data_IF_659273580749
#
_entry.id   IF_659273580749
#
_cell.length_a   1.000
_cell.length_b   1.000
_cell.length_c   1.000
_cell.angle_alpha   90.00
_cell.angle_beta   90.00
_cell.angle_gamma   90.00
#
_symmetry.space_group_name_H-M   'P 1'
#
loop_
_entity.id
_entity.type
_entity.pdbx_description
1 polymer ?
#
# COMPACT_ATOMS: atom_id res chain seq x y z
N UNK A 1 8.89 1.83 11.90
CA UNK A 1 8.07 2.73 11.36
C UNK A 1 7.84 3.73 10.23
N UNK A 2 6.54 2.95 9.26
CA UNK A 2 6.50 3.57 7.77
C UNK A 2 5.82 4.74 8.20
N UNK A 3 6.05 5.78 8.14
CA UNK A 3 5.27 7.18 8.02
C UNK A 3 5.47 7.62 6.49
N UNK A 4 4.16 8.23 6.08
CA UNK A 4 4.18 9.01 4.88
C UNK A 4 4.50 10.45 5.64
N UNK A 5 6.06 10.77 5.35
CA UNK A 5 6.38 11.96 5.84
C UNK A 5 6.34 13.15 4.94
N UNK A 6 5.59 14.03 5.58
CA UNK A 6 5.12 15.46 5.12
C UNK A 6 6.35 16.39 5.05
N UNK A 7 7.14 16.59 4.63
CA UNK A 7 8.42 17.79 4.36
C UNK A 7 7.80 19.06 4.28
N UNK A 8 7.73 19.84 5.21
CA UNK A 8 7.64 21.46 5.15
C UNK A 8 8.47 21.63 5.22
N UNK A 9 8.98 22.59 4.11
CA UNK A 9 10.13 23.53 3.26
C UNK A 9 9.64 24.83 3.16
N UNK A 10 10.14 25.45 4.10
CA UNK A 10 9.61 27.27 4.14
C UNK A 10 9.42 28.34 3.18
N UNK A 11 9.13 27.23 2.01
CA UNK A 11 8.25 27.62 0.85
C UNK A 11 6.87 27.70 1.06
N UNK A 12 5.91 28.46 0.49
CA UNK A 12 4.47 28.45 0.67
C UNK A 12 3.93 27.55 -0.48
N UNK A 13 4.86 26.34 -1.08
CA UNK A 13 4.18 24.80 -1.55
C UNK A 13 5.28 23.63 -0.55
N UNK A 14 4.36 22.60 0.57
CA UNK A 14 5.15 22.11 0.89
C UNK A 14 5.49 21.02 -0.26
N UNK A 15 6.23 20.00 -0.71
CA UNK A 15 6.38 19.12 -1.09
C UNK A 15 6.10 17.58 -0.36
N UNK A 16 5.52 17.07 -0.19
CA UNK A 16 5.11 15.84 0.73
C UNK A 16 6.02 14.61 -0.50
N UNK A 17 6.48 13.44 -0.03
CA UNK A 17 7.04 12.42 -0.48
C UNK A 17 6.82 10.93 0.43
N UNK A 18 7.68 9.65 -0.01
CA UNK A 18 7.07 8.36 1.17
C UNK A 18 8.72 8.65 1.62
N UNK A 19 8.99 8.19 2.77
CA UNK A 19 10.04 7.80 3.71
C UNK A 19 9.86 6.62 3.90
N UNK A 20 10.81 5.85 4.29
CA UNK A 20 11.22 4.05 4.97
C UNK A 20 12.48 3.96 5.41
N UNK A 21 12.13 3.97 7.18
CA UNK A 21 13.24 3.45 8.77
C UNK A 21 13.10 2.43 8.48
N UNK A 22 14.69 1.87 8.76
CA UNK A 22 14.60 1.11 9.45
C UNK A 22 15.71 1.21 10.01
N UNK A 23 15.69 0.15 11.58
CA UNK A 23 16.82 0.12 12.30
C UNK A 23 18.00 -0.74 12.00
N UNK A 24 19.46 0.14 11.96
CA UNK A 24 20.51 -0.04 11.33
C UNK A 24 21.23 -1.65 12.36
N UNK A 25 20.78 -1.49 13.39
CA UNK A 25 21.19 -2.45 13.84
C UNK A 25 19.96 -4.19 13.20
N UNK A 26 19.52 -3.72 13.10
CA UNK A 26 18.37 -5.08 12.49
C UNK A 26 18.98 -5.19 11.20
N UNK A 27 18.66 -4.37 10.43
CA UNK A 27 19.00 -4.22 9.18
C UNK A 27 19.77 -3.41 8.09
N UNK A 28 20.48 -4.23 7.24
CA UNK A 28 21.12 -3.22 5.84
C UNK A 28 20.50 -2.71 4.81
N UNK A 29 20.97 -1.70 4.37
CA UNK A 29 20.33 -1.42 3.13
C UNK A 29 21.16 -1.99 2.19
N UNK A 30 20.11 -2.97 1.11
CA UNK A 30 20.90 -3.58 -0.25
C UNK A 30 20.66 -3.00 -1.64
N UNK A 31 19.44 -2.37 -1.68
CA UNK A 31 18.79 -1.72 -2.74
C UNK A 31 17.84 -1.28 -2.69
N UNK A 32 17.70 0.16 -3.55
CA UNK A 32 16.41 0.96 -3.70
C UNK A 32 16.08 1.13 -4.97
N UNK A 33 14.89 1.07 -5.12
CA UNK A 33 14.13 1.27 -6.64
C UNK A 33 13.02 2.66 -6.24
N UNK A 34 12.95 3.57 -7.06
CA UNK A 34 11.71 4.85 -7.32
C UNK A 34 11.15 4.27 -8.32
N UNK A 35 9.52 3.90 -7.87
CA UNK A 35 8.39 3.69 -8.98
C UNK A 35 8.07 5.43 -9.03
N UNK A 36 8.82 6.30 -10.32
CA UNK A 36 7.91 7.92 -10.77
C UNK A 36 6.88 7.71 -11.34
N UNK A 37 5.72 7.63 -10.74
CA UNK A 37 4.52 7.43 -11.79
C UNK A 37 4.27 8.49 -12.68
N UNK A 38 5.19 9.56 -12.76
CA UNK A 38 5.26 10.87 -14.00
C UNK A 38 5.85 10.89 -14.54
N UNK A 39 6.95 9.93 -14.75
CA UNK A 39 8.15 9.29 -15.88
C UNK A 39 7.15 8.11 -16.42
N UNK A 40 6.58 7.15 -15.81
CA UNK A 40 5.88 6.13 -16.43
C UNK A 40 4.64 6.51 -17.22
N UNK A 41 3.97 7.97 -16.83
CA UNK A 41 2.54 8.74 -17.49
C UNK A 41 3.34 9.25 -18.49
N UNK A 42 4.75 9.52 -18.60
CA UNK A 42 5.02 9.97 -19.94
C UNK A 42 5.72 9.37 -21.11
N UNK A 43 5.91 7.94 -19.98
CA UNK A 43 6.13 6.94 -21.35
C UNK A 43 4.97 6.34 -22.22
N UNK A 44 3.81 6.14 -21.25
CA UNK A 44 2.90 5.57 -21.56
C UNK A 44 1.64 6.78 -22.64
N UNK A 45 1.83 8.09 -22.36
CA UNK A 45 1.68 8.90 -23.04
C UNK A 45 2.15 8.88 -24.39
N UNK A 46 3.55 8.66 -24.47
CA UNK A 46 4.16 8.57 -25.49
C UNK A 46 4.01 7.50 -26.58
N UNK A 47 3.35 6.07 -25.69
CA UNK A 47 3.59 4.63 -26.49
C UNK A 47 1.79 4.19 -26.97
N UNK A 48 0.79 5.23 -26.50
CA UNK A 48 -0.64 5.22 -26.29
C UNK A 48 -1.29 5.76 -27.05
N UNK A 49 -1.35 7.32 -26.52
CA UNK A 49 -2.07 8.68 -26.29
C UNK A 49 -1.60 8.84 -27.73
N UNK A 50 -2.60 9.51 -28.75
CA UNK A 50 -2.82 10.40 -29.67
C UNK A 50 -2.40 12.11 -29.65
N UNK A 51 -1.11 12.14 -30.51
CA UNK A 51 -0.67 13.70 -30.58
C UNK A 51 -1.86 14.67 -29.76
N UNK A 52 -3.00 14.72 -30.49
CA UNK A 52 -4.04 15.81 -30.28
C UNK A 52 -4.53 15.87 -28.75
N UNK A 53 -4.15 14.38 -27.49
CA UNK A 53 -4.46 14.19 -26.36
C UNK A 53 -3.68 14.59 -25.58
N UNK A 54 -2.40 14.54 -25.95
CA UNK A 54 -1.41 14.20 -25.11
C UNK A 54 -0.89 15.19 -23.50
N UNK A 55 -0.94 16.26 -23.85
CA UNK A 55 -1.22 17.18 -23.21
C UNK A 55 -2.20 17.42 -22.35
N UNK A 56 -3.77 16.69 -22.63
CA UNK A 56 -4.86 16.42 -21.85
C UNK A 56 -4.25 15.28 -20.84
N UNK A 57 -3.81 14.49 -21.38
CA UNK A 57 -3.42 13.15 -20.54
C UNK A 57 -2.55 12.77 -19.81
N UNK A 58 -1.14 13.94 -20.27
CA UNK A 58 -0.39 14.66 -19.02
C UNK A 58 -0.65 15.34 -17.88
N UNK A 59 -1.88 16.56 -17.89
CA UNK A 59 -2.40 17.23 -17.19
C UNK A 59 -3.54 16.33 -15.93
N UNK A 60 -3.98 14.72 -16.48
CA UNK A 60 -4.69 14.16 -16.21
C UNK A 60 -3.85 13.20 -14.84
N UNK A 61 -2.55 12.62 -15.69
CA UNK A 61 -2.02 11.52 -15.27
C UNK A 61 -0.50 11.86 -14.19
N UNK A 62 0.05 13.17 -14.80
CA UNK A 62 1.40 13.71 -14.11
C UNK A 62 0.94 14.29 -12.78
N UNK A 63 1.01 14.08 -11.52
CA UNK A 63 0.60 13.88 -10.21
C UNK A 63 0.92 13.80 -9.25
N UNK A 64 2.73 14.13 -9.72
CA UNK A 64 3.99 14.12 -8.35
C UNK A 64 3.79 12.91 -7.58
N UNK A 65 2.97 11.93 -7.57
CA UNK A 65 2.82 10.48 -6.71
C UNK A 65 4.37 9.92 -6.93
N UNK A 66 4.79 9.01 -6.32
CA UNK A 66 5.75 7.99 -6.18
C UNK A 66 5.29 7.19 -5.20
N UNK A 67 6.31 5.57 -5.73
CA UNK A 67 6.39 4.87 -4.84
C UNK A 67 8.09 4.59 -4.63
N UNK A 68 8.67 4.34 -3.05
CA UNK A 68 9.80 3.65 -3.08
C UNK A 68 10.25 2.65 -2.24
N UNK A 69 10.61 1.57 -2.86
CA UNK A 69 11.59 0.43 -3.13
C UNK A 69 12.30 0.24 -2.13
N UNK A 70 12.77 -0.49 -0.93
CA UNK A 70 13.49 -0.79 -0.59
C UNK A 70 13.69 -2.20 -0.14
N UNK A 71 14.79 -2.75 -0.58
CA UNK A 71 15.54 -4.34 -0.50
C UNK A 71 16.42 -4.28 0.68
N UNK A 72 16.06 -4.68 2.09
CA UNK A 72 17.11 -4.88 3.31
C UNK A 72 17.55 -6.26 3.22
N UNK A 73 18.28 -6.25 4.20
CA UNK A 73 19.14 -7.64 4.28
C UNK A 73 18.79 -8.02 5.91
N UNK A 74 18.08 -8.93 6.39
CA UNK A 74 18.17 -8.79 8.01
C UNK A 74 19.86 -9.28 8.46
N UNK A 75 20.03 -8.84 9.75
CA UNK A 75 21.06 -8.87 10.62
C UNK A 75 20.88 -9.99 11.92
N UNK A 76 19.68 -10.36 12.01
CA UNK A 76 19.50 -11.49 12.89
C UNK A 76 19.80 -12.88 12.10
N UNK A 77 20.77 -13.09 12.69
CA UNK A 77 20.84 -14.75 12.35
C UNK A 77 22.51 -14.84 12.29
N UNK A 78 23.15 -14.48 13.57
CA UNK A 78 23.81 -15.68 14.64
C UNK A 78 23.00 -17.17 15.26
N UNK A 79 22.59 -17.36 14.17
CA UNK A 79 22.75 -19.51 14.71
C UNK A 79 23.86 -19.68 13.91
N UNK A 80 24.71 -20.11 14.19
CA UNK A 80 25.61 -20.89 13.62
C UNK A 80 25.37 -21.75 12.70
N UNK A 81 25.37 -21.55 11.27
CA UNK A 81 24.56 -21.78 10.05
C UNK A 81 23.24 -22.65 10.27
N UNK A 82 22.06 -21.69 9.66
CA UNK A 82 21.39 -22.40 8.04
C UNK A 82 22.44 -22.71 7.22
N UNK A 83 22.75 -24.07 6.95
CA UNK A 83 23.79 -24.72 6.09
C UNK A 83 23.98 -23.72 4.69
N UNK A 84 22.71 -23.30 4.28
CA UNK A 84 23.06 -22.61 3.10
C UNK A 84 23.73 -21.30 3.07
N UNK A 85 24.00 -20.55 4.29
CA UNK A 85 25.29 -19.30 3.95
C UNK A 85 24.34 -18.05 3.53
N UNK A 86 22.96 -18.42 2.98
CA UNK A 86 21.93 -17.42 2.17
C UNK A 86 21.62 -16.00 3.29
N UNK A 87 21.74 -14.93 2.70
CA UNK A 87 20.81 -13.89 2.99
C UNK A 87 19.72 -13.50 3.09
N UNK A 88 19.08 -13.23 4.74
CA UNK A 88 17.89 -13.28 4.50
C UNK A 88 17.37 -11.82 4.11
N UNK A 89 16.94 -11.70 3.16
CA UNK A 89 16.45 -10.37 2.59
C UNK A 89 14.66 -10.35 2.72
N UNK A 90 14.47 -8.49 2.99
CA UNK A 90 12.91 -7.94 2.81
C UNK A 90 12.94 -7.15 2.28
N UNK A 91 11.76 -7.10 1.08
CA UNK A 91 11.20 -5.80 0.07
C UNK A 91 10.43 -5.02 0.96
N UNK A 92 10.23 -3.96 1.32
CA UNK A 92 9.42 -2.88 1.85
C UNK A 92 9.37 -1.94 0.56
N UNK A 93 7.92 -1.64 0.39
CA UNK A 93 7.19 -0.82 -0.90
C UNK A 93 6.71 0.27 0.27
N UNK A 94 6.71 1.59 -0.23
CA UNK A 94 5.73 2.53 0.44
C UNK A 94 5.14 3.65 -0.54
N UNK A 95 4.05 3.44 -0.64
CA UNK A 95 3.56 4.63 -1.55
C UNK A 95 2.40 5.67 -0.90
N UNK A 96 2.45 6.71 -1.90
CA UNK A 96 1.00 7.94 -1.83
C UNK A 96 0.55 7.90 -2.87
N UNK A 97 -0.65 7.37 -3.29
CA UNK A 97 -1.47 7.52 -4.23
C UNK A 97 -1.84 8.47 -4.73
N UNK A 98 -2.57 8.86 -6.04
CA UNK A 98 -3.21 10.07 -5.87
C UNK A 98 -4.53 9.72 -5.16
N UNK A 99 -4.89 11.76 -4.53
CA UNK A 99 -5.93 11.73 -3.44
C UNK A 99 -6.84 12.32 -4.15
N UNK A 100 -7.28 13.01 -5.58
CA UNK A 100 -8.82 13.48 -5.60
C UNK A 100 -9.18 12.32 -6.28
N UNK A 101 -10.64 11.65 -6.00
CA UNK A 101 -12.01 11.04 -5.81
C UNK A 101 -12.03 11.06 -7.30
N UNK A 102 -12.70 11.89 -8.09
CA UNK A 102 -13.19 11.74 -9.99
C UNK A 102 -11.45 11.01 -10.58
N UNK A 103 -10.62 10.77 -9.95
CA UNK A 103 -9.28 10.38 -10.72
C UNK A 103 -9.11 8.63 -10.48
N UNK A 104 -10.07 7.76 -10.67
CA UNK A 104 -10.14 6.40 -10.28
C UNK A 104 -9.42 5.23 -11.01
N UNK A 105 -9.48 6.16 -12.31
CA UNK A 105 -8.69 5.21 -13.41
C UNK A 105 -6.92 5.81 -12.73
N UNK A 106 -6.50 6.85 -12.60
CA UNK A 106 -5.20 7.44 -12.41
C UNK A 106 -4.80 6.39 -10.99
N UNK A 107 -5.66 6.15 -10.12
CA UNK A 107 -5.58 5.53 -8.29
C UNK A 107 -5.22 4.01 -9.08
N UNK A 108 -6.19 3.43 -9.88
CA UNK A 108 -6.10 2.08 -10.52
C UNK A 108 -4.87 1.74 -11.14
N UNK A 109 -4.26 2.44 -12.47
CA UNK A 109 -3.28 2.71 -13.07
C UNK A 109 -1.91 2.46 -12.05
N UNK A 110 -2.16 3.45 -10.87
CA UNK A 110 -0.47 4.32 -9.94
C UNK A 110 -0.64 2.25 -9.34
N UNK A 111 -1.59 1.96 -8.59
CA UNK A 111 -1.58 0.28 -8.03
C UNK A 111 -0.88 -0.60 -8.81
N UNK A 112 -1.51 -0.35 -10.24
CA UNK A 112 -1.34 -1.76 -11.23
C UNK A 112 0.21 -1.39 -11.58
N UNK A 113 0.99 -0.19 -11.87
CA UNK A 113 2.42 0.45 -11.81
C UNK A 113 3.15 0.13 -11.00
N UNK A 114 3.06 0.34 -9.64
CA UNK A 114 3.57 -0.06 -8.58
C UNK A 114 3.20 -1.90 -8.73
N UNK A 115 2.44 -2.47 -8.98
CA UNK A 115 2.42 -3.90 -8.30
C UNK A 115 3.53 -5.10 -9.52
N UNK A 116 3.54 -4.16 -10.60
CA UNK A 116 4.32 -4.76 -11.97
C UNK A 116 5.60 -4.68 -11.62
N UNK A 117 6.11 -3.16 -11.04
CA UNK A 117 7.12 -2.74 -10.27
C UNK A 117 8.02 -4.16 -9.21
N UNK A 118 6.78 -4.62 -8.36
CA UNK A 118 7.20 -5.35 -7.41
C UNK A 118 7.26 -6.91 -8.18
N UNK A 119 6.10 -7.36 -9.02
CA UNK A 119 6.70 -8.38 -9.78
C UNK A 119 7.75 -8.59 -10.48
N UNK A 120 8.43 -7.53 -10.89
CA UNK A 120 9.86 -7.87 -11.53
C UNK A 120 11.10 -8.06 -10.55
N UNK A 121 10.59 -7.73 -9.19
CA UNK A 121 11.62 -8.20 -8.22
C UNK A 121 11.33 -9.35 -7.46
N UNK A 122 10.19 -9.52 -7.70
CA UNK A 122 9.38 -10.99 -7.04
C UNK A 122 10.38 -12.17 -8.19
N UNK A 123 10.42 -11.98 -9.24
CA UNK A 123 10.37 -12.93 -10.37
C UNK A 123 12.39 -12.84 -10.80
N UNK A 124 13.26 -12.10 -9.86
CA UNK A 124 14.63 -11.53 -9.90
C UNK A 124 15.02 -12.68 -8.67
N UNK A 125 14.16 -12.53 -7.42
CA UNK A 125 14.66 -13.35 -6.38
C UNK A 125 13.41 -13.65 -5.62
N UNK A 126 13.50 -14.45 -4.62
CA UNK A 126 12.08 -14.97 -3.80
C UNK A 126 12.62 -14.32 -2.52
N UNK A 127 11.99 -12.88 -2.43
CA UNK A 127 11.78 -12.06 -1.60
C UNK A 127 10.54 -11.69 -0.98
N UNK A 128 10.14 -12.16 0.71
CA UNK A 128 8.81 -11.86 1.07
C UNK A 128 9.15 -9.73 1.35
N UNK A 129 7.65 -9.96 1.06
CA UNK A 129 7.38 -8.57 1.20
C UNK A 129 6.32 -7.63 1.76
N UNK A 130 6.85 -6.72 2.17
CA UNK A 130 5.33 -5.56 2.76
C UNK A 130 5.28 -4.65 1.86
N UNK A 131 3.96 -3.73 1.64
CA UNK A 131 3.52 -3.48 0.80
C UNK A 131 2.66 -2.25 1.33
N UNK A 132 2.97 -1.00 2.05
CA UNK A 132 2.44 0.14 2.77
C UNK A 132 1.88 1.35 2.20
N UNK A 133 1.30 2.42 2.62
CA UNK A 133 1.52 3.19 1.99
C UNK A 133 0.11 3.56 2.41
N UNK A 134 -0.73 5.08 2.17
CA UNK A 134 -1.94 6.17 1.77
C UNK A 134 -2.22 5.30 0.47
N UNK A 135 -3.34 4.32 0.06
CA UNK A 135 -3.21 4.54 -0.93
C UNK A 135 -4.54 5.20 -1.50
N UNK A 136 -5.22 6.17 -0.57
CA UNK A 136 -6.15 6.63 -0.84
C UNK A 136 -7.34 5.87 -1.98
N UNK A 137 -7.61 4.60 -1.43
CA UNK A 137 -8.17 3.37 -2.07
C UNK A 137 -9.61 3.10 -1.19
N UNK A 138 -10.54 3.01 -0.71
CA UNK A 138 -11.89 2.55 -0.31
C UNK A 138 -11.35 1.00 -0.53
N UNK A 139 -11.92 0.12 0.62
CA UNK A 139 -12.11 -1.31 0.74
C UNK A 139 -13.39 -1.55 -0.53
N UNK A 140 -13.37 -2.55 -0.77
CA UNK A 140 -14.39 -2.61 -2.01
C UNK A 140 -14.32 -2.03 -3.63
N UNK A 141 -13.24 -0.85 -3.43
CA UNK A 141 -13.01 -0.43 -5.17
C UNK A 141 -11.87 -0.70 -6.05
N UNK A 142 -11.92 -0.67 -7.23
CA UNK A 142 -11.08 -1.32 -8.53
C UNK A 142 -9.33 -1.73 -8.12
N UNK A 143 -9.06 -0.78 -7.24
CA UNK A 143 -7.40 -0.70 -7.20
C UNK A 143 -7.21 -1.46 -5.67
N UNK A 144 -8.32 -1.27 -4.50
CA UNK A 144 -8.31 -2.61 -4.02
C UNK A 144 -8.52 -3.71 -3.64
N UNK A 145 -9.58 -4.44 -4.76
CA UNK A 145 -9.88 -5.04 -5.47
C UNK A 145 -8.51 -5.99 -6.25
N UNK A 146 -7.56 -5.22 -7.05
CA UNK A 146 -6.60 -5.77 -7.54
C UNK A 146 -5.48 -5.82 -6.37
N UNK A 147 -5.53 -5.23 -5.25
CA UNK A 147 -4.26 -5.26 -4.52
C UNK A 147 -4.70 -6.42 -3.50
N UNK A 148 -6.12 -6.66 -3.42
CA UNK A 148 -6.26 -7.69 -2.67
C UNK A 148 -6.63 -9.39 -3.20
N UNK A 149 -7.21 -9.12 -4.09
CA UNK A 149 -7.68 -10.23 -5.13
C UNK A 149 -6.54 -10.61 -6.04
N UNK A 150 -6.16 -9.76 -6.41
CA UNK A 150 -4.73 -9.99 -7.63
C UNK A 150 -5.28 -9.66 -8.65
N UNK A 151 -6.51 -9.26 -9.15
CA UNK A 151 -7.29 -8.62 -10.28
C UNK A 151 -8.57 -8.00 -10.21
N UNK A 152 -8.72 -7.13 -11.22
CA UNK A 152 -10.42 -6.17 -11.11
C UNK A 152 -11.12 -6.81 -12.03
N UNK A 153 -12.32 -7.22 -11.55
CA UNK A 153 -13.29 -7.65 -12.25
C UNK A 153 -13.74 -6.44 -13.39
N UNK A 154 -13.73 -7.27 -15.15
CA UNK A 154 -13.63 -6.03 -16.40
C UNK A 154 -15.50 -5.23 -15.73
N UNK A 155 -16.33 -6.35 -15.34
CA UNK A 155 -17.77 -5.38 -15.26
C UNK A 155 -17.65 -4.62 -13.76
N UNK A 156 -16.30 -4.39 -12.79
CA UNK A 156 -16.38 -3.09 -11.70
C UNK A 156 -16.82 -2.27 -12.21
N UNK A 157 -17.78 -0.92 -11.55
CA UNK A 157 -17.96 0.21 -11.73
C UNK A 157 -17.11 1.54 -11.97
N UNK A 158 -15.68 1.16 -11.01
CA UNK A 158 -14.86 2.17 -11.21
C UNK A 158 -14.27 2.46 -12.70
N UNK A 159 -13.98 0.91 -13.54
CA UNK A 159 -13.66 0.99 -14.99
C UNK A 159 -14.50 1.78 -16.00
N UNK A 160 -15.65 1.81 -15.80
CA UNK A 160 -16.44 2.65 -16.44
C UNK A 160 -15.88 4.10 -16.63
N UNK A 161 -14.75 4.62 -16.06
CA UNK A 161 -14.57 6.28 -16.27
C UNK A 161 -12.94 5.66 -16.90
N UNK A 162 -13.06 5.62 -17.97
CA UNK A 162 -11.77 5.68 -18.51
C UNK A 162 -11.59 6.75 -19.84
N UNK A 163 -11.48 7.57 -19.70
CA UNK A 163 -11.66 9.00 -20.82
C UNK A 163 -9.89 8.35 -21.54
N UNK A 164 -9.25 8.03 -21.05
CA UNK A 164 -7.65 8.01 -21.92
C UNK A 164 -7.47 6.39 -22.57
N UNK A 165 -8.07 5.63 -22.35
CA UNK A 165 -8.15 4.30 -22.36
C UNK A 165 -6.58 3.26 -21.56
N UNK A 166 -6.66 3.88 -20.66
CA UNK A 166 -5.00 3.23 -20.24
C UNK A 166 -5.58 2.24 -19.66
N UNK A 167 -6.45 1.90 -19.04
CA UNK A 167 -6.71 0.41 -18.34
C UNK A 167 -7.20 -0.87 -19.49
N UNK A 168 -7.33 -0.29 -20.12
CA UNK A 168 -7.32 -1.25 -21.62
C UNK A 168 -5.94 -2.24 -21.77
N UNK A 169 -6.31 -3.56 -22.37
CA UNK A 169 -7.17 -4.13 -21.80
C UNK A 169 -7.60 -4.58 -20.61
N UNK A 170 -8.86 -4.78 -19.69
CA UNK A 170 -9.08 -4.91 -18.53
C UNK A 170 -8.66 -6.07 -17.89
N UNK A 171 -8.19 -7.46 -18.97
CA UNK A 171 -7.97 -8.55 -19.16
C UNK A 171 -6.78 -8.64 -18.18
N UNK A 172 -5.64 -7.47 -18.61
CA UNK A 172 -4.17 -7.08 -17.79
C UNK A 172 -4.42 -6.63 -16.44
N UNK A 173 -5.41 -6.10 -15.91
CA UNK A 173 -5.51 -5.72 -14.48
C UNK A 173 -5.67 -6.35 -13.55
N UNK A 174 -4.20 -7.30 -13.26
CA UNK A 174 -3.73 -8.65 -12.81
C UNK A 174 -2.68 -8.44 -12.10
N UNK A 175 -2.19 -9.13 -10.92
CA UNK A 175 -0.86 -9.81 -11.02
C UNK A 175 -1.33 -10.87 -9.87
N UNK A 176 0.40 -11.20 -9.98
CA UNK A 176 1.10 -13.14 -9.30
C UNK A 176 1.07 -12.79 -7.81
N UNK A 177 1.60 -11.66 -7.10
CA UNK A 177 2.03 -12.02 -5.69
C UNK A 177 0.93 -12.20 -4.79
N UNK A 178 1.39 -12.67 -3.79
CA UNK A 178 0.03 -13.31 -2.92
C UNK A 178 -0.32 -12.18 -1.85
N UNK A 179 -0.25 -11.23 -1.84
CA UNK A 179 -0.60 -10.09 -1.19
C UNK A 179 -1.81 -10.54 -0.73
N UNK A 180 -1.73 -10.13 0.93
CA UNK A 180 -3.43 -10.28 1.94
C UNK A 180 -2.65 -9.06 2.86
N UNK A 181 -3.65 -7.84 3.19
CA UNK A 181 -4.03 -7.04 4.46
C UNK A 181 -4.00 -7.37 5.33
N UNK A 182 -2.77 -7.02 6.55
CA UNK A 182 -2.49 -7.52 7.48
C UNK A 182 -3.99 -7.14 8.63
N UNK A 183 -4.80 -6.25 8.56
CA UNK A 183 -5.52 -6.34 9.69
C UNK A 183 -6.51 -6.80 9.35
N UNK A 184 -7.23 -6.89 7.57
CA UNK A 184 -7.77 -8.05 7.31
C UNK A 184 -8.02 -9.22 7.56
N UNK A 185 -6.23 -10.25 7.21
CA UNK A 185 -6.06 -11.45 7.77
C UNK A 185 -6.07 -11.84 9.15
N UNK A 186 -5.73 -10.60 9.61
CA UNK A 186 -5.97 -11.17 11.48
C UNK A 186 -6.85 -11.65 12.30
N UNK A 187 -7.95 -11.57 12.04
CA UNK A 187 -9.05 -11.86 12.63
C UNK A 187 -9.40 -13.34 12.35
N UNK A 188 -8.80 -13.74 10.96
CA UNK A 188 -9.34 -14.70 10.57
C UNK A 188 -8.15 -15.98 11.95
N UNK A 189 -7.41 -15.60 12.21
CA UNK A 189 -6.16 -15.92 12.53
C UNK A 189 -6.26 -16.29 14.47
N UNK A 190 -7.37 -15.52 14.88
CA UNK A 190 -7.25 -15.07 16.38
C UNK A 190 -8.42 -15.68 16.89
N UNK A 191 -8.98 -16.84 17.95
CA UNK A 191 -9.81 -17.19 18.31
C UNK A 191 -9.66 -16.42 20.28
N UNK A 192 -10.47 -15.30 20.56
CA UNK A 192 -9.97 -15.01 21.80
C UNK A 192 -11.11 -14.00 22.04
N UNK A 193 -11.38 -13.70 23.40
CA UNK A 193 -11.67 -12.52 24.25
C UNK A 193 -11.86 -10.80 23.68
N UNK A 194 -10.88 -10.28 22.50
CA UNK A 194 -10.52 -9.41 22.44
C UNK A 194 -11.31 -9.48 20.70
N UNK A 195 -11.91 -10.55 20.52
CA UNK A 195 -12.27 -10.39 18.85
C UNK A 195 -13.59 -9.52 18.58
N UNK A 196 -14.56 -9.19 19.66
CA UNK A 196 -15.51 -8.91 19.78
C UNK A 196 -15.35 -7.59 19.59
N UNK A 197 -14.92 -6.78 20.28
CA UNK A 197 -13.89 -5.54 19.84
C UNK A 197 -13.43 -5.19 18.59
N UNK A 198 -12.31 -6.51 18.37
CA UNK A 198 -12.02 -5.64 17.21
C UNK A 198 -12.60 -5.98 16.17
N UNK A 199 -13.80 -6.86 15.70
CA UNK A 199 -14.63 -6.83 14.61
C UNK A 199 -15.66 -5.76 14.93
N UNK A 200 -15.76 -5.33 15.82
CA UNK A 200 -16.64 -3.58 15.69
C UNK A 200 -16.16 -2.76 14.46
N UNK A 201 -14.64 -2.51 14.98
CA UNK A 201 -13.64 -1.66 14.58
C UNK A 201 -13.29 -1.95 12.64
N UNK A 202 -14.33 -3.12 12.21
CA UNK A 202 -13.84 -4.20 10.81
C UNK A 202 -15.00 -3.40 9.77
N UNK A 203 -15.05 -3.09 8.96
CA UNK A 203 -16.15 -3.23 7.81
C UNK A 203 -16.63 -5.13 7.56
N UNK A 204 -17.70 -5.83 7.90
CA UNK A 204 -18.41 -6.64 7.85
C UNK A 204 -18.20 -7.58 6.75
N UNK A 205 -18.23 -6.47 5.41
CA UNK A 205 -17.46 -7.51 4.15
C UNK A 205 -16.47 -7.77 3.58
N UNK A 206 -15.57 -6.70 3.64
CA UNK A 206 -13.89 -6.24 2.91
C UNK A 206 -13.27 -7.02 4.12
N UNK A 207 -13.58 -6.87 5.63
CA UNK A 207 -12.99 -7.27 6.92
C UNK A 207 -11.38 -6.22 6.73
N UNK A 208 -11.61 -4.71 6.23
CA UNK A 208 -10.93 -3.80 6.48
C UNK A 208 -11.09 -2.82 7.55
N UNK A 209 -10.34 -2.32 8.50
CA UNK A 209 -11.01 -1.30 9.14
C UNK A 209 -11.91 -0.18 8.76
N UNK A 210 -12.62 -0.18 9.51
CA UNK A 210 -13.80 1.18 9.10
C UNK A 210 -13.01 2.33 8.80
N UNK A 211 -12.31 2.81 9.83
CA UNK A 211 -11.46 4.08 9.29
C UNK A 211 -9.81 3.53 9.41
N UNK A 212 -8.85 4.51 8.67
CA UNK A 212 -7.62 4.69 8.68
C UNK A 212 -7.45 6.25 8.96
N UNK A 213 -8.55 6.83 7.96
CA UNK A 213 -8.11 8.41 7.73
C UNK A 213 -9.53 8.79 8.59
N UNK A 214 -9.81 9.94 9.73
CA UNK A 214 -11.05 10.55 10.12
C UNK A 214 -10.63 11.91 10.20
N UNK A 215 -11.22 13.10 8.58
CA UNK A 215 -11.33 14.13 9.12
C UNK A 215 -12.71 14.71 9.25
N UNK A 216 -13.28 16.23 9.39
CA UNK A 216 -14.79 16.51 9.27
C UNK A 216 -15.71 16.03 8.43
N UNK A 217 -15.05 15.89 7.00
CA UNK A 217 -16.11 15.76 5.70
C UNK A 217 -15.96 14.48 5.29
N UNK A 218 -14.75 13.64 5.95
CA UNK A 218 -14.37 11.84 5.57
C UNK A 218 -14.31 11.48 6.54
N UNK A 219 -14.59 10.25 6.59
CA UNK A 219 -14.14 8.86 7.21
C UNK A 219 -13.99 7.60 6.65
N UNK A 220 -13.25 7.30 6.44
CA UNK A 220 -12.53 5.94 5.60
C UNK A 220 -11.15 5.56 5.52
N UNK A 221 -11.17 4.39 5.13
CA UNK A 221 -9.96 3.48 5.05
C UNK A 221 -8.95 3.55 3.79
N UNK A 222 -7.73 4.40 3.79
CA UNK A 222 -6.77 4.45 2.50
C UNK A 222 -5.58 3.86 2.91
N UNK A 223 -5.26 3.69 4.31
CA UNK A 223 -3.54 2.94 4.80
C UNK A 223 -4.37 1.59 4.61
N UNK A 224 -2.83 0.93 4.25
CA UNK A 224 -2.72 -0.65 4.19
C UNK A 224 -1.30 -0.45 4.78
N UNK A 225 -1.59 -2.25 5.26
CA UNK A 225 -0.37 -3.21 5.29
C UNK A 225 -0.41 -4.30 4.53
N UNK A 226 0.20 -4.52 3.03
CA UNK A 226 0.13 -5.94 2.70
C UNK A 226 1.40 -6.63 2.84
N UNK A 227 0.96 -7.92 3.02
CA UNK A 227 2.09 -8.83 3.31
C UNK A 227 1.67 -9.95 1.94
N UNK A 228 3.26 -10.55 1.63
CA UNK A 228 3.22 -11.88 0.81
C UNK A 228 3.07 -13.12 2.31
N UNK A 229 1.82 -14.09 1.87
CA UNK A 229 0.86 -14.69 2.74
C UNK A 229 2.08 -16.11 3.00
N UNK A 230 2.35 -16.48 1.90
CA UNK A 230 3.43 -17.61 1.57
C UNK A 230 4.73 -17.37 2.68
N UNK A 231 5.45 -16.03 2.83
CA UNK A 231 6.82 -16.13 3.16
C UNK A 231 6.38 -15.08 4.60
N UNK A 232 5.24 -14.51 4.89
CA UNK A 232 4.92 -13.90 6.43
C UNK A 232 3.76 -14.45 6.89
N UNK A 233 3.90 -14.01 8.38
CA UNK A 233 2.87 -14.25 9.17
C UNK A 233 2.68 -13.33 10.21
N UNK A 234 1.49 -12.62 10.42
CA UNK A 234 0.88 -11.78 10.80
C UNK A 234 1.04 -12.51 12.40
N UNK A 235 1.74 -11.60 13.59
CA UNK A 235 1.47 -12.12 14.91
C UNK A 235 1.06 -11.44 16.01
N UNK A 236 1.05 -9.90 15.32
CA UNK A 236 0.01 -9.07 16.18
C UNK A 236 -0.32 -7.55 15.47
N UNK A 237 -1.00 -6.83 15.88
CA UNK A 237 -1.66 -5.22 15.21
C UNK A 237 -1.30 -4.53 16.37
N UNK A 238 -1.43 -3.22 16.02
CA UNK A 238 -1.86 -2.08 16.47
C UNK A 238 -3.50 -2.04 16.60
N UNK A 239 -3.99 -2.27 18.05
CA UNK A 239 -5.49 -1.74 18.23
C UNK A 239 -5.86 -0.52 17.44
N UNK A 240 -6.86 -0.61 16.71
CA UNK A 240 -7.66 0.38 16.20
C UNK A 240 -8.57 0.88 17.22
N UNK A 241 -8.51 2.49 16.14
CA UNK A 241 -9.42 3.19 17.44
C UNK A 241 -10.98 3.32 17.21
N UNK A 242 -11.31 3.53 18.18
CA UNK A 242 -12.91 3.23 17.77
C UNK A 242 -13.60 5.19 17.53
N UNK A 243 -14.38 4.99 16.60
CA UNK A 243 -15.10 6.17 16.52
C UNK A 243 -15.32 6.97 17.37
N UNK A 244 -16.10 6.52 18.06
CA UNK A 244 -16.50 7.04 19.59
C UNK A 244 -15.70 8.40 20.31
N UNK A 245 -14.39 7.14 20.59
CA UNK A 245 -13.06 8.14 21.22
C UNK A 245 -12.49 8.68 20.31
N UNK A 246 -12.66 8.97 19.17
CA UNK A 246 -12.21 10.23 18.34
C UNK A 246 -13.18 11.44 18.22
N UNK A 247 -14.81 11.02 17.92
CA UNK A 247 -15.56 12.41 18.16
C UNK A 247 -15.60 13.33 19.09
N UNK A 248 -15.54 13.11 20.17
CA UNK A 248 -15.45 14.00 21.63
C UNK A 248 -14.70 15.34 21.01
N UNK A 249 -13.64 15.67 19.91
CA UNK A 249 -13.03 16.67 19.74
C UNK A 249 -13.19 17.32 18.37
N UNK A 250 -14.44 16.75 17.69
CA UNK A 250 -15.10 17.13 16.02
C UNK A 250 -14.55 16.85 15.10
N UNK A 251 -13.12 16.20 14.89
CA UNK A 251 -12.27 15.31 13.89
C UNK A 251 -10.44 15.03 14.22
N UNK A 252 -10.60 14.72 13.66
CA UNK A 252 -8.46 14.38 13.33
C UNK A 252 -8.11 15.51 12.15
N UNK A 253 -6.92 16.19 12.83
CA UNK A 253 -6.29 16.05 13.72
C UNK A 253 -6.79 17.14 14.83
N UNK A 254 -6.56 16.80 15.62
CA UNK A 254 -7.04 17.33 16.93
C UNK A 254 -5.63 17.78 18.43
N UNK A 255 -5.96 18.56 19.15
CA UNK A 255 -5.08 18.84 20.28
C UNK A 255 -4.07 17.59 20.82
N UNK A 256 -4.90 16.48 20.69
CA UNK A 256 -4.18 15.11 21.27
C UNK A 256 -3.68 14.31 20.22
N UNK A 257 -3.82 14.38 18.82
CA UNK A 257 -3.85 13.92 17.51
C UNK A 257 -3.35 15.36 16.44
N UNK A 258 -2.07 14.63 16.28
CA UNK A 258 -1.32 15.38 15.10
C UNK A 258 -1.63 14.79 13.73
N UNK A 259 -2.21 14.31 13.33
CA UNK A 259 -2.58 13.80 12.36
C UNK A 259 -4.32 12.94 11.74
N UNK A 260 -4.53 13.43 10.48
CA UNK A 260 -5.83 12.93 10.09
C UNK A 260 -5.87 11.71 10.03
N UNK A 261 -4.59 11.23 9.65
CA UNK A 261 -4.62 9.38 9.65
C UNK A 261 -4.18 8.44 10.77
N UNK A 262 -4.60 7.60 11.14
CA UNK A 262 -3.96 6.68 12.20
C UNK A 262 -3.08 6.13 11.94
N UNK A 263 -2.06 5.90 12.62
CA UNK A 263 -0.97 4.95 12.34
C UNK A 263 -1.16 3.54 12.40
N UNK A 264 -0.81 2.75 11.55
CA UNK A 264 -0.64 1.33 11.55
C UNK A 264 -0.01 0.53 11.61
N UNK A 265 0.47 -0.50 12.18
CA UNK A 265 1.47 -1.33 13.37
C UNK A 265 1.16 -2.73 12.99
N UNK A 266 2.14 -3.61 12.60
CA UNK A 266 1.98 -4.70 12.35
C UNK A 266 3.19 -5.41 12.59
N UNK A 267 3.23 -6.92 13.43
CA UNK A 267 4.79 -7.89 14.20
C UNK A 267 4.23 -8.72 12.94
N UNK A 268 5.47 -9.16 12.39
CA UNK A 268 5.76 -10.69 11.40
C UNK A 268 6.47 -11.22 11.50
N UNK A 269 6.17 -12.23 11.43
CA UNK A 269 6.91 -13.48 11.43
C UNK A 269 7.46 -14.07 10.04
N UNK A 270 8.94 -14.03 9.85
CA UNK A 270 8.80 -14.67 8.35
C UNK A 270 8.76 -16.38 8.52
N UNK A 271 7.98 -17.38 7.33
CA UNK A 271 7.97 -18.38 7.69
C UNK A 271 8.69 -19.16 6.36
N UNK A 272 9.17 -20.24 7.20
CA UNK A 272 10.22 -21.17 5.73
C UNK A 272 9.02 -21.67 4.94
N UNK A 273 9.62 -21.05 3.55
CA UNK A 273 8.69 -21.72 2.40
C UNK A 273 8.85 -23.24 2.51
N UNK A 274 7.41 -23.91 2.53
CA UNK A 274 7.34 -25.37 2.09
C UNK A 274 7.23 -24.96 0.85
N UNK A 275 8.45 -25.37 -0.43
CA UNK A 275 8.16 -25.85 -1.99
C UNK A 275 7.58 -26.73 -2.15
N UNK A 276 6.33 -26.06 -2.25
CA UNK A 276 5.22 -27.01 -3.45
C UNK A 276 5.76 -27.49 -4.83
#
# INVERSE_FOLDING_TARGET
MLSVIRVLSGSTSAIDGCATFFRRDRFAHVKKYDVEFNKAAQSLTEAIIPPAQKRSALNRLVKDNIALIVVLEAKFGNQPTDASGKRQLICVANTHVNVQQELKDVKLWQVHTLLKGLEKIAASADIPMLVCGDFNTLPGSAPHSLLVYGKVDPQHPDLLVDPLGILRPQTKLTHQLPLVSAYSSFVRSVMGIGLEQHRRKMDLNTNEPLFTNCTRDFIGTHDYIFYTADTLMVESLLELLDEDGLRKDTALPSPEWSSSHIALLAEFRCMPRTRR
#
